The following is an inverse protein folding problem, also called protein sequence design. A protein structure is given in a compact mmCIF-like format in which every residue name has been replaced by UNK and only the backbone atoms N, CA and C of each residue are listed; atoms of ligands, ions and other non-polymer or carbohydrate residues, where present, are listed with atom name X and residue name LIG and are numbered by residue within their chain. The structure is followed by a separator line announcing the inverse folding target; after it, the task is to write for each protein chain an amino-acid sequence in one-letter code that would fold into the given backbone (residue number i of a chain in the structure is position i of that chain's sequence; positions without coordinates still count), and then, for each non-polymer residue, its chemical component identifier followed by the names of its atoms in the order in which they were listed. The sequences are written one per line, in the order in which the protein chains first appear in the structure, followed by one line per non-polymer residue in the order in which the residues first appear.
data_IF_991047171306
#
_entry.id   IF_991047171306
#
_cell.length_a   1.000
_cell.length_b   1.000
_cell.length_c   1.000
_cell.angle_alpha   90.00
_cell.angle_beta   90.00
_cell.angle_gamma   90.00
#
_symmetry.space_group_name_H-M   'P 1'
#
loop_
_entity.id
_entity.type
_entity.pdbx_description
1 polymer ?
#
# COMPACT_ATOMS: atom_id res chain seq x y z
N UNK A 1 20.77 10.06 10.57
CA UNK A 1 19.98 8.55 11.02
C UNK A 1 18.62 8.17 10.11
N UNK A 2 19.35 6.97 8.99
CA UNK A 2 17.68 7.14 8.21
C UNK A 2 16.37 6.72 8.86
N UNK A 3 15.64 7.34 7.98
CA UNK A 3 13.91 7.46 8.51
C UNK A 3 13.47 6.74 8.30
N UNK A 4 12.61 6.02 9.66
CA UNK A 4 12.30 4.92 9.21
C UNK A 4 10.24 4.71 9.93
N UNK A 5 9.27 4.15 9.14
CA UNK A 5 8.10 4.40 9.29
C UNK A 5 7.13 3.06 10.15
N UNK A 6 6.36 2.88 10.59
CA UNK A 6 5.42 2.13 11.05
C UNK A 6 4.70 1.94 9.37
N UNK A 7 4.06 0.86 9.70
CA UNK A 7 2.78 0.43 8.08
C UNK A 7 1.33 1.50 8.55
N UNK A 8 0.82 2.16 9.65
CA UNK A 8 0.01 3.05 10.14
C UNK A 8 0.25 4.34 9.32
N UNK A 9 1.70 4.99 9.40
CA UNK A 9 2.58 5.72 8.82
C UNK A 9 2.80 5.82 7.29
N UNK A 10 2.59 4.78 6.75
CA UNK A 10 2.71 4.46 5.35
C UNK A 10 1.30 5.04 4.82
N UNK A 11 0.28 4.62 5.60
CA UNK A 11 -0.99 3.88 5.23
C UNK A 11 -0.83 6.04 4.86
N UNK A 12 -1.51 6.54 5.87
CA UNK A 12 -1.62 7.57 6.29
C UNK A 12 -0.53 8.89 4.78
N UNK A 13 0.32 8.20 4.50
CA UNK A 13 1.53 9.10 3.59
C UNK A 13 1.09 9.05 2.37
N UNK A 14 0.52 7.78 2.19
CA UNK A 14 0.30 7.31 1.00
C UNK A 14 -1.44 7.34 0.52
N UNK A 15 -2.22 7.62 1.20
CA UNK A 15 -3.66 7.98 1.49
C UNK A 15 -4.13 6.99 1.01
N UNK A 16 -4.07 5.76 1.69
CA UNK A 16 -4.53 4.16 1.41
C UNK A 16 -5.16 3.48 3.07
N UNK A 17 -6.08 3.20 2.95
CA UNK A 17 -6.40 2.02 4.28
C UNK A 17 -5.32 1.38 4.63
N UNK A 18 -5.35 1.40 6.82
CA UNK A 18 -4.43 0.74 6.99
C UNK A 18 -4.24 -0.79 6.85
N UNK A 19 -5.31 -1.54 6.45
CA UNK A 19 -5.76 -2.86 6.16
C UNK A 19 -5.46 -3.44 4.63
N UNK A 20 -5.04 -2.22 3.69
CA UNK A 20 -4.71 -2.37 2.27
C UNK A 20 -3.17 -2.34 2.16
N UNK A 21 -2.62 -1.13 3.06
CA UNK A 21 -1.25 -1.26 3.57
C UNK A 21 -0.81 -2.59 4.16
N UNK A 22 -1.34 -3.01 4.95
CA UNK A 22 -0.73 -4.69 5.47
C UNK A 22 -0.92 -5.62 4.70
N UNK A 23 -1.86 -5.78 3.90
CA UNK A 23 -2.50 -6.35 2.38
C UNK A 23 -1.23 -6.45 1.47
N UNK A 24 -0.64 -5.49 1.00
CA UNK A 24 0.50 -5.00 0.23
C UNK A 24 1.52 -5.49 1.32
N UNK A 25 1.99 -4.96 2.22
CA UNK A 25 3.21 -5.45 3.05
C UNK A 25 3.52 -6.94 3.18
N UNK A 26 2.52 -7.62 3.24
CA UNK A 26 2.57 -9.09 3.19
C UNK A 26 2.46 -9.89 1.92
N UNK A 27 1.61 -9.74 0.75
CA UNK A 27 2.00 -9.70 -0.28
C UNK A 27 3.13 -9.66 -1.42
N UNK A 28 4.31 -8.38 -0.93
CA UNK A 28 5.31 -8.11 -1.32
C UNK A 28 6.15 -7.55 -0.30
N UNK A 29 6.38 -8.88 0.21
CA UNK A 29 7.23 -8.94 1.48
C UNK A 29 8.85 -8.53 1.48
N UNK A 30 8.73 -9.99 0.30
CA UNK A 30 10.12 -9.84 -0.31
C UNK A 30 11.27 -8.66 -0.61
N UNK A 31 10.33 -7.82 -1.44
CA UNK A 31 10.83 -6.16 -1.97
C UNK A 31 10.92 -5.20 -1.01
N UNK A 32 10.46 -5.28 0.14
CA UNK A 32 10.01 -4.27 1.11
C UNK A 32 11.20 -4.21 2.21
N UNK A 33 12.53 -3.27 2.01
CA UNK A 33 13.27 -3.24 2.98
C UNK A 33 12.71 -3.16 4.38
N UNK A 34 13.21 -3.85 5.38
CA UNK A 34 12.59 -3.41 6.81
C UNK A 34 13.68 -3.86 7.32
N UNK A 35 13.44 -2.89 8.80
CA UNK A 35 14.62 -2.82 9.91
C UNK A 35 14.24 -2.89 11.47
N UNK A 36 14.69 -3.56 12.01
CA UNK A 36 14.07 -3.87 13.80
C UNK A 36 14.81 -2.66 14.17
N UNK A 37 13.70 -1.89 14.83
CA UNK A 37 14.41 -0.52 15.85
C UNK A 37 13.12 -0.68 17.12
N UNK A 38 14.06 -0.89 18.62
CA UNK A 38 13.74 -0.89 19.48
C UNK A 38 12.44 -2.12 19.36
N UNK A 39 12.89 -3.59 18.87
CA UNK A 39 11.67 -4.60 19.18
C UNK A 39 10.77 -4.66 17.60
N UNK A 40 10.53 -3.36 17.52
CA UNK A 40 9.18 -3.30 16.30
C UNK A 40 10.15 -2.85 14.59
N UNK A 41 9.58 -4.21 14.12
CA UNK A 41 9.39 -4.02 12.44
C UNK A 41 8.83 -2.71 12.06
N UNK A 42 10.02 -1.38 10.99
CA UNK A 42 9.90 -0.87 10.52
C UNK A 42 10.27 -0.82 9.39
N UNK A 43 10.08 0.11 8.76
CA UNK A 43 10.15 0.20 7.06
C UNK A 43 11.24 1.41 6.73
N UNK A 44 11.53 1.23 6.23
CA UNK A 44 13.07 2.43 5.32
C UNK A 44 12.38 3.22 4.75
N UNK A 45 13.06 4.62 4.33
CA UNK A 45 12.29 5.36 3.30
C UNK A 45 12.12 4.62 2.26
N UNK A 46 13.09 3.85 1.35
CA UNK A 46 12.61 2.99 0.16
C UNK A 46 11.90 1.99 0.55
N UNK A 47 11.35 1.61 1.19
CA UNK A 47 10.00 0.80 1.07
C UNK A 47 9.00 1.68 1.06
N UNK A 48 8.97 3.10 1.53
CA UNK A 48 7.86 4.05 1.04
C UNK A 48 7.46 4.35 0.17
N UNK A 49 9.35 4.51 -0.79
CA UNK A 49 8.66 4.59 -2.31
C UNK A 49 8.34 3.38 -2.79
N UNK A 50 8.62 2.09 -2.46
CA UNK A 50 7.70 1.07 -3.12
C UNK A 50 6.68 1.07 -3.03
N UNK A 51 6.17 1.34 -1.62
CA UNK A 51 4.25 1.48 -1.62
C UNK A 51 3.92 2.68 -2.07
N UNK A 52 4.34 3.29 -2.70
CA UNK A 52 3.61 4.58 -3.65
C UNK A 52 3.68 3.84 -4.77
N UNK A 53 4.69 3.51 -5.10
CA UNK A 53 5.01 2.74 -6.94
C UNK A 53 3.58 1.75 -6.60
N UNK A 54 3.41 0.55 -6.13
CA UNK A 54 1.99 -0.51 -5.57
C UNK A 54 0.96 0.34 -5.76
N UNK A 55 0.84 1.20 -4.43
CA UNK A 55 -0.23 2.37 -4.58
C UNK A 55 -0.83 2.68 -6.47
N UNK A 56 0.18 3.24 -7.27
CA UNK A 56 -0.25 3.86 -8.58
C UNK A 56 -0.42 2.85 -9.48
N UNK A 57 0.49 1.68 -9.52
CA UNK A 57 0.31 0.38 -10.32
C UNK A 57 -1.24 -0.39 -9.76
N UNK A 58 -1.99 -0.61 -8.84
CA UNK A 58 -2.98 -0.59 -8.04
C UNK A 58 -4.06 0.14 -8.51
N UNK A 59 -4.04 1.20 -8.62
CA UNK A 59 -4.90 2.54 -9.27
C UNK A 59 -5.16 2.18 -10.57
N UNK A 60 -3.91 2.02 -10.93
CA UNK A 60 -4.32 1.89 -12.37
C UNK A 60 -4.14 0.71 -12.87
N UNK A 61 -4.72 -0.63 -12.08
CA UNK A 61 -5.76 -2.17 -12.26
C UNK A 61 -4.63 -2.86 -12.75
N UNK A 62 -3.81 -3.01 -12.44
CA UNK A 62 -2.71 -3.72 -12.83
C UNK A 62 -2.61 -4.92 -11.70
N UNK A 63 -2.15 -6.19 -12.99
CA UNK A 63 -2.05 -7.36 -12.07
C UNK A 63 -1.12 -7.67 -10.90
N UNK A 64 -1.38 -8.52 -10.12
CA UNK A 64 -0.29 -8.60 -9.12
C UNK A 64 1.03 -9.30 -9.89
N UNK A 65 1.29 -10.24 -10.62
CA UNK A 65 2.50 -10.51 -11.83
C UNK A 65 2.78 -9.15 -12.10
N UNK A 66 2.58 -8.64 -12.55
CA UNK A 66 2.97 -7.51 -13.26
C UNK A 66 3.38 -6.36 -12.52
N UNK A 67 3.08 -6.24 -10.98
CA UNK A 67 3.56 -5.67 -9.95
C UNK A 67 4.77 -6.32 -9.67
N UNK A 68 5.19 -6.94 -9.16
CA UNK A 68 6.08 -8.02 -8.50
C UNK A 68 7.62 -8.05 -9.62
N UNK A 69 7.13 -8.25 -11.22
CA UNK A 69 8.31 -7.72 -12.20
C UNK A 69 8.65 -6.29 -12.27
N UNK A 70 7.99 -5.44 -11.90
CA UNK A 70 8.23 -3.69 -11.86
C UNK A 70 9.10 -3.67 -10.29
N UNK A 71 8.61 -4.48 -9.37
CA UNK A 71 9.41 -4.54 -8.40
C UNK A 71 10.66 -5.18 -8.40
N UNK A 72 10.78 -6.00 -8.88
CA UNK A 72 12.25 -7.11 -9.22
C UNK A 72 13.06 -6.10 -10.03
N UNK A 73 12.46 -5.18 -10.94
CA UNK A 73 13.40 -4.24 -11.72
C UNK A 73 14.24 -3.02 -10.78
N UNK A 74 12.79 -2.58 -10.04
CA UNK A 74 13.28 -1.68 -9.49
C UNK A 74 14.98 -2.09 -8.45
N UNK A 75 14.43 -3.42 -7.69
CA UNK A 75 15.72 -4.21 -7.15
C UNK A 75 16.84 -3.91 -7.71
N UNK A 76 16.97 -4.42 -8.91
CA UNK A 76 17.96 -4.83 -9.74
C UNK A 76 18.80 -3.45 -9.94
N UNK A 77 17.97 -2.31 -10.48
CA UNK A 77 18.59 -1.00 -10.81
C UNK A 77 18.84 -0.47 -9.53
N UNK A 78 18.63 -0.85 -8.20
CA UNK A 78 19.43 -0.45 -6.96
C UNK A 78 20.48 -1.28 -6.91
N UNK A 79 20.96 -2.67 -6.89
CA UNK A 79 22.24 -3.29 -6.96
C UNK A 79 23.11 -3.31 -7.84
N UNK A 80 22.93 -2.58 -9.11
CA UNK A 80 23.53 -1.99 -9.87
C UNK A 80 24.19 -0.96 -9.69
N UNK A 81 23.67 0.12 -8.81
CA UNK A 81 24.23 1.69 -8.38
C UNK A 81 24.82 1.41 -7.52
N UNK A 82 25.11 0.31 -6.78
CA UNK A 82 26.05 0.20 -5.98
C UNK A 82 27.01 -0.64 -6.30
N UNK A 83 27.67 -1.27 -6.99
CA UNK A 83 28.38 -1.71 -7.70
C UNK A 83 29.21 -1.20 -8.51
N UNK A 84 28.62 0.13 -8.95
CA UNK A 84 30.17 1.36 -9.60
C UNK A 84 31.05 2.04 -8.63
N UNK A 85 30.39 2.40 -7.40
CA UNK A 85 30.98 2.35 -5.99
C UNK A 85 32.32 1.79 -4.93
N UNK A 86 31.92 0.50 -5.53
CA UNK A 86 32.97 -0.87 -5.00
C UNK A 86 34.30 -1.41 -5.92
N UNK A 87 35.14 -1.89 -6.30
CA UNK A 87 35.78 -2.54 -6.98
C UNK A 87 36.32 -3.56 -6.47
N UNK A 88 35.78 -5.01 -7.08
CA UNK A 88 36.16 -6.56 -6.21
C UNK A 88 37.68 -6.61 -6.75
N UNK A 89 38.49 -7.46 -5.55
CA UNK A 89 39.67 -7.72 -5.95
C UNK A 89 39.29 -9.34 -6.00
N UNK A 90 39.59 -10.11 -6.40
CA UNK A 90 39.74 -11.93 -6.33
C UNK A 90 40.79 -12.55 -6.82
N UNK A 91 41.74 -13.47 -6.43
CA UNK A 91 42.71 -14.01 -6.88
C UNK A 91 42.66 -15.28 -7.26
N UNK A 92 43.40 -15.39 -8.65
CA UNK A 92 43.82 -17.23 -9.50
C UNK A 92 44.36 -17.53 -8.94
N UNK A 93 44.32 -19.02 -8.66
CA UNK A 93 45.39 -19.59 -8.45
C UNK A 93 45.61 -21.21 -9.66
N UNK A 94 46.05 -21.19 -10.30
CA UNK A 94 46.60 -22.33 -11.19
C UNK A 94 47.86 -21.96 -11.85
N UNK A 95 48.89 -23.12 -11.42
CA UNK A 95 49.92 -22.90 -12.76
C UNK A 95 51.59 -23.31 -11.74
N UNK A 96 51.44 -25.06 -11.59
CA UNK A 96 53.14 -25.20 -11.70
C UNK A 96 52.93 -26.62 -11.86
N UNK A 97 52.85 -27.30 -13.35
CA UNK A 97 53.54 -28.61 -14.09
C UNK A 97 54.07 -28.33 -15.42
N UNK A 98 55.37 -27.65 -15.63
CA UNK A 98 55.51 -27.83 -16.82
C UNK A 98 56.86 -27.79 -17.47
N UNK A 99 57.45 -28.80 -15.65
CA UNK A 99 59.15 -27.85 -15.99
C UNK A 99 60.06 -29.34 -16.61
N UNK A 100 59.77 -30.78 -15.90
CA UNK A 100 60.80 -32.34 -16.11
C UNK A 100 60.74 -32.93 -17.21
N UNK A 101 60.13 -32.05 -18.83
CA UNK A 101 60.25 -32.60 -20.02
C UNK A 101 61.30 -32.36 -20.48
N UNK A 102 61.94 -31.33 -20.56
CA UNK A 102 63.12 -31.13 -21.33
C UNK A 102 64.46 -31.54 -21.61
N UNK A 103 64.81 -31.78 -19.86
CA UNK A 103 66.13 -32.16 -19.41
C UNK A 103 66.17 -33.07 -19.59
N UNK A 104 65.27 -34.64 -20.28
CA UNK A 104 65.22 -35.90 -20.48
C UNK A 104 65.73 -36.33 -21.81
N UNK A 105 65.47 -34.88 -23.02
CA UNK A 105 65.69 -35.01 -24.16
C UNK A 105 67.34 -35.03 -24.36
N UNK A 106 67.95 -33.75 -23.48
CA UNK A 106 69.12 -33.03 -23.91
C UNK A 106 70.54 -34.68 -23.34
N UNK A 107 70.30 -35.34 -22.68
CA UNK A 107 70.98 -36.45 -22.05
C UNK A 107 70.52 -37.70 -22.99
N UNK A 108 69.67 -38.06 -24.21
CA UNK A 108 69.68 -38.65 -24.93
C UNK A 108 70.42 -38.86 -25.94
N UNK A 109 70.90 -36.83 -26.74
CA UNK A 109 71.71 -36.42 -27.49
C UNK A 109 72.90 -36.60 -27.76
N UNK A 110 73.44 -36.74 -26.22
CA UNK A 110 74.81 -36.89 -25.72
C UNK A 110 75.48 -38.55 -26.12
N UNK A 111 74.71 -38.87 -25.57
CA UNK A 111 74.91 -40.44 -25.67
C UNK A 111 75.16 -41.48 -27.02
N UNK A 112 74.32 -40.26 -28.26
CA UNK A 112 74.18 -41.14 -29.33
C UNK A 112 75.77 -40.37 -29.82
N UNK A 113 75.94 -39.26 -29.88
CA UNK A 113 77.12 -38.66 -30.48
C UNK A 113 78.25 -39.73 -30.02
N UNK A 114 78.61 -40.11 -28.69
CA UNK A 114 79.77 -40.79 -27.98
C UNK A 114 79.88 -41.86 -28.66
N UNK A 115 78.41 -42.57 -28.82
CA UNK A 115 78.38 -43.91 -29.97
C UNK A 115 79.21 -43.92 -31.17
N UNK A 116 78.96 -43.11 -31.57
CA UNK A 116 79.28 -42.74 -33.00
C UNK A 116 81.17 -42.34 -33.30
N UNK A 117 81.29 -41.70 -32.58
CA UNK A 117 83.03 -41.65 -32.25
C UNK A 117 83.90 -42.68 -31.90
N UNK A 118 83.51 -43.87 -30.90
CA UNK A 118 83.88 -44.74 -30.86
C UNK A 118 84.27 -46.01 -31.81
N UNK A 119 82.64 -46.08 -32.47
CA UNK A 119 82.64 -46.87 -33.53
C UNK A 119 84.23 -46.19 -34.46
N UNK A 120 83.50 -45.00 -35.05
CA UNK A 120 84.56 -44.50 -36.46
C UNK A 120 86.47 -44.99 -35.60
N UNK A 121 86.68 -45.05 -34.41
CA UNK A 121 88.01 -45.41 -33.90
C UNK A 121 88.71 -47.04 -34.16
N UNK A 122 87.31 -48.28 -34.39
CA UNK A 122 87.56 -49.32 -34.40
C UNK A 122 87.97 -49.96 -35.45
N UNK A 123 89.00 -49.32 -36.50
CA UNK A 123 89.16 -49.38 -37.95
C UNK A 123 90.98 -49.37 -38.19
N UNK A 124 91.24 -49.93 -37.46
CA UNK A 124 93.07 -49.72 -38.39
C UNK A 124 93.68 -50.46 -39.49
N UNK A 125 92.50 -50.83 -40.87
CA UNK A 125 93.18 -51.97 -41.47
C UNK A 125 94.41 -51.09 -41.98
N UNK A 126 95.01 -49.72 -42.16
CA UNK A 126 95.46 -49.25 -42.86
C UNK A 126 96.70 -49.36 -42.67
N UNK A 127 96.89 -49.81 -41.22
CA UNK A 127 98.72 -50.46 -40.70
C UNK A 127 99.12 -51.86 -41.16
N UNK A 128 98.04 -52.70 -40.99
CA UNK A 128 98.31 -54.17 -41.58
C UNK A 128 98.36 -53.98 -42.92
N UNK A 129 98.08 -53.75 -43.52
CA UNK A 129 98.49 -53.53 -45.26
C UNK A 129 100.41 -53.38 -45.67
N UNK A 130 100.50 -52.18 -44.74
CA UNK A 130 102.01 -51.23 -45.06
C UNK A 130 103.12 -51.87 -44.59
N UNK A 131 102.71 -53.44 -43.20
CA UNK A 131 103.61 -53.97 -43.01
C UNK A 131 104.38 -55.09 -43.81
N UNK A 132 103.17 -55.32 -44.55
CA UNK A 132 103.10 -56.49 -45.35
C UNK A 132 103.72 -56.13 -46.93
N UNK A 133 103.26 -54.94 -47.43
CA UNK A 133 104.25 -54.53 -48.12
C UNK A 133 106.00 -54.37 -48.04
N UNK A 134 106.22 -53.83 -47.35
CA UNK A 134 107.44 -53.77 -46.47
C UNK A 134 108.20 -55.70 -45.94
N UNK A 135 107.58 -56.18 -46.07
CA UNK A 135 107.97 -57.63 -46.06
C UNK A 135 108.37 -58.34 -47.44
N UNK A 136 107.12 -57.65 -48.05
CA UNK A 136 107.31 -58.54 -49.45
C UNK A 136 108.34 -57.28 -50.80
N UNK A 137 108.87 -56.38 -50.07
CA UNK A 137 109.79 -55.40 -50.67
C UNK A 137 111.20 -56.42 -50.71
N UNK A 138 111.30 -56.56 -49.09
CA UNK A 138 112.72 -57.15 -48.55
C UNK A 138 112.70 -58.42 -49.22
N UNK A 139 111.62 -59.25 -49.55
CA UNK A 139 111.84 -60.94 -50.08
C UNK A 139 112.25 -60.95 -51.56
N UNK A 140 111.74 -59.61 -52.01
CA UNK A 140 111.98 -59.34 -53.49
C UNK A 140 113.58 -58.85 -53.82
N UNK A 141 113.92 -57.92 -53.01
CA UNK A 141 115.32 -57.88 -53.20
C UNK A 141 116.82 -58.50 -52.92
N UNK A 142 116.45 -59.72 -52.46
CA UNK A 142 117.19 -60.35 -51.94
C UNK A 142 117.88 -61.93 -53.23
N UNK A 143 116.58 -61.81 -53.93
CA UNK A 143 116.40 -62.73 -55.25
C UNK A 143 117.58 -61.99 -56.23
N UNK A 144 118.12 -60.98 -56.68
CA UNK A 144 118.33 -60.01 -57.55
C UNK A 144 119.73 -59.70 -57.83
N UNK A 145 120.30 -59.82 -56.58
CA UNK A 145 122.00 -59.68 -57.04
C UNK A 145 122.25 -61.20 -56.50
N UNK A 146 123.15 -61.91 -57.82
CA UNK A 146 124.07 -63.03 -57.65
C UNK A 146 124.02 -63.83 -59.12
N UNK A 147 124.29 -62.61 -60.06
CA UNK A 147 124.82 -63.26 -61.37
C UNK A 147 126.40 -62.85 -61.46
N UNK A 148 127.07 -64.09 -61.90
CA UNK A 148 128.49 -63.58 -62.40
C UNK A 148 130.00 -63.40 -61.93
N UNK A 149 130.37 -64.27 -61.31
CA UNK A 149 132.19 -64.46 -61.62
C UNK A 149 132.44 -65.47 -60.45
N UNK A 150 133.34 -66.60 -60.96
CA UNK A 150 134.59 -67.44 -60.56
C UNK A 150 135.86 -66.64 -60.28
N UNK A 151 137.07 -66.49 -60.11
CA UNK A 151 137.72 -67.69 -59.41
C UNK A 151 138.48 -67.12 -58.80
N UNK A 152 138.83 -68.48 -57.60
CA UNK A 152 140.04 -67.80 -56.73
C UNK A 152 140.20 -66.98 -55.73
N UNK A 153 140.25 -66.95 -54.36
CA UNK A 153 141.53 -66.69 -53.34
C UNK A 153 140.95 -67.51 -51.86
N UNK A 154 141.07 -67.78 -51.50
CA UNK A 154 140.77 -69.11 -50.66
C UNK A 154 141.23 -68.88 -49.07
N UNK A 155 141.18 -67.36 -48.68
CA UNK A 155 141.46 -67.14 -47.50
C UNK A 155 141.15 -65.95 -46.26
N UNK A 156 139.99 -65.43 -47.27
CA UNK A 156 139.86 -64.10 -46.79
C UNK A 156 138.22 -64.36 -46.37
N UNK A 157 137.26 -65.99 -46.85
CA UNK A 157 136.18 -66.33 -46.47
C UNK A 157 136.23 -66.68 -45.50
N UNK A 158 137.43 -67.47 -44.91
CA UNK A 158 137.31 -68.20 -43.37
C UNK A 158 137.29 -67.08 -42.65
N UNK A 159 138.23 -66.06 -42.73
CA UNK A 159 137.79 -65.12 -41.43
C UNK A 159 136.74 -63.87 -41.62
N UNK A 160 136.14 -64.04 -42.44
CA UNK A 160 134.61 -62.94 -42.41
C UNK A 160 133.68 -64.26 -41.85
N UNK A 161 133.80 -65.75 -42.54
CA UNK A 161 132.96 -66.78 -41.66
C UNK A 161 133.20 -66.55 -40.06
N UNK A 162 133.97 -66.14 -39.74
CA UNK A 162 134.47 -66.23 -38.19
C UNK A 162 133.79 -65.47 -37.22
N UNK A 163 133.87 -64.15 -38.40
CA UNK A 163 133.56 -62.67 -37.23
C UNK A 163 132.12 -62.68 -37.67
N UNK A 164 131.21 -63.23 -38.82
CA UNK A 164 130.13 -63.37 -38.72
C UNK A 164 129.30 -64.37 -38.36
N UNK A 165 130.11 -65.51 -37.61
CA UNK A 165 129.82 -66.38 -36.60
C UNK A 165 129.60 -65.98 -35.48
N UNK A 166 130.32 -65.44 -35.09
CA UNK A 166 130.70 -64.54 -33.76
C UNK A 166 130.00 -63.70 -33.69
N UNK A 167 129.30 -62.53 -34.34
CA UNK A 167 128.05 -61.61 -34.91
C UNK A 167 126.96 -62.32 -34.70
N UNK A 168 127.04 -63.71 -35.63
CA UNK A 168 125.49 -64.40 -34.97
C UNK A 168 125.60 -64.68 -33.61
N UNK A 169 126.09 -65.33 -33.20
CA UNK A 169 126.34 -65.68 -31.67
C UNK A 169 126.08 -64.35 -30.77
N UNK A 170 126.82 -63.38 -30.64
CA UNK A 170 126.00 -62.10 -30.00
C UNK A 170 124.95 -61.70 -30.49
N UNK A 171 124.12 -61.14 -31.87
CA UNK A 171 122.99 -61.55 -32.33
C UNK A 171 121.65 -61.87 -31.44
N UNK A 172 122.14 -63.69 -31.85
CA UNK A 172 121.20 -64.46 -30.75
C UNK A 172 121.50 -64.23 -29.06
N UNK A 173 122.50 -64.29 -28.89
CA UNK A 173 122.69 -63.47 -27.59
C UNK A 173 121.98 -62.21 -27.20
N UNK A 174 121.73 -60.94 -27.73
CA UNK A 174 121.34 -59.92 -27.71
C UNK A 174 119.55 -60.59 -27.76
N UNK A 175 119.11 -61.50 -28.98
CA UNK A 175 117.85 -61.72 -29.29
C UNK A 175 117.36 -62.68 -28.28
N UNK A 176 117.99 -63.17 -27.40
CA UNK A 176 117.76 -63.84 -26.28
C UNK A 176 117.72 -62.69 -25.22
N UNK A 177 118.80 -62.25 -24.69
CA UNK A 177 118.34 -60.88 -23.95
C UNK A 177 117.09 -60.54 -24.49
N UNK A 178 116.90 -59.61 -25.12
CA UNK A 178 116.04 -58.93 -25.40
C UNK A 178 114.33 -59.42 -25.31
N UNK A 179 114.33 -60.81 -25.95
CA UNK A 179 113.06 -61.43 -25.83
C UNK A 179 112.84 -62.16 -24.02
N UNK A 180 113.85 -62.38 -23.27
CA UNK A 180 113.92 -62.31 -21.65
C UNK A 180 113.71 -60.59 -20.86
N UNK A 181 114.51 -60.20 -21.34
CA UNK A 181 113.65 -58.83 -20.58
C UNK A 181 112.15 -58.67 -20.91
N UNK A 182 112.11 -58.41 -22.15
CA UNK A 182 111.13 -57.99 -22.85
C UNK A 182 109.58 -58.49 -22.69
N UNK A 183 110.12 -60.03 -22.35
CA UNK A 183 109.24 -61.25 -21.45
C UNK A 183 108.60 -61.02 -20.18
N UNK A 184 109.82 -60.66 -19.44
CA UNK A 184 110.08 -60.69 -18.48
C UNK A 184 109.61 -59.20 -17.49
N UNK A 185 109.57 -58.20 -18.52
CA UNK A 185 108.93 -56.79 -18.05
C UNK A 185 107.27 -56.63 -18.45
N UNK A 186 107.15 -57.18 -19.22
CA UNK A 186 105.70 -56.90 -20.01
C UNK A 186 104.91 -58.13 -19.41
N UNK A 187 105.54 -59.20 -18.81
CA UNK A 187 104.65 -60.19 -18.42
C UNK A 187 104.13 -60.01 -16.93
N UNK A 188 105.22 -59.05 -16.35
CA UNK A 188 105.52 -58.66 -14.90
C UNK A 188 104.06 -58.00 -14.87
N UNK A 189 104.90 -56.52 -15.99
CA UNK A 189 103.37 -55.45 -15.97
C UNK A 189 102.13 -56.04 -16.04
N UNK A 190 102.09 -56.52 -17.26
CA UNK A 190 100.64 -57.48 -17.60
C UNK A 190 99.96 -58.10 -16.31
N UNK A 191 100.85 -58.44 -15.81
CA UNK A 191 100.34 -59.57 -14.32
C UNK A 191 100.05 -58.67 -13.26
N UNK A 192 100.88 -57.57 -13.35
CA UNK A 192 100.44 -56.47 -12.20
C UNK A 192 99.03 -55.91 -12.51
N UNK A 193 99.41 -55.21 -13.68
CA UNK A 193 97.57 -54.44 -14.09
C UNK A 193 96.65 -55.80 -14.44
N UNK A 194 96.65 -57.17 -14.12
CA UNK A 194 95.46 -57.94 -14.47
C UNK A 194 95.18 -57.86 -12.61
N UNK A 195 96.58 -58.26 -12.02
CA UNK A 195 95.60 -58.27 -10.63
C UNK A 195 95.20 -56.86 -9.85
N UNK A 196 95.73 -56.01 -10.19
CA UNK A 196 94.69 -54.40 -9.78
C UNK A 196 93.76 -54.79 -10.31
N UNK A 197 93.28 -54.87 -11.75
CA UNK A 197 91.97 -55.25 -12.36
C UNK A 197 91.26 -56.15 -11.89
N UNK A 198 91.56 -56.93 -11.35
CA UNK A 198 90.70 -58.22 -10.48
C UNK A 198 90.78 -57.66 -9.12
N UNK A 199 91.35 -57.19 -8.41
CA UNK A 199 90.78 -56.26 -7.11
C UNK A 199 90.27 -55.48 -7.48
N UNK A 200 90.14 -54.52 -8.25
CA UNK A 200 89.26 -53.32 -8.78
C UNK A 200 87.87 -53.99 -9.06
N UNK A 201 87.89 -55.58 -10.07
CA UNK A 201 86.60 -55.80 -10.38
C UNK A 201 85.83 -56.71 -9.10
N UNK A 202 86.56 -57.06 -8.09
CA UNK A 202 86.25 -57.99 -6.78
C UNK A 202 85.45 -56.65 -6.03
N UNK A 203 86.22 -55.70 -5.68
CA UNK A 203 85.57 -54.11 -4.84
C UNK A 203 84.32 -54.46 -5.90
N UNK A 204 84.30 -53.61 -7.17
CA UNK A 204 82.68 -53.43 -7.50
C UNK A 204 81.86 -54.14 -7.35
N UNK A 205 82.33 -55.79 -7.53
CA UNK A 205 80.99 -56.96 -7.45
C UNK A 205 80.82 -57.10 -6.00
N UNK A 206 81.47 -56.84 -4.53
CA UNK A 206 80.85 -56.56 -3.52
C UNK A 206 80.08 -55.41 -3.18
N UNK A 207 80.52 -53.99 -3.93
CA UNK A 207 79.66 -52.96 -3.65
C UNK A 207 78.75 -53.11 -4.70
N UNK A 208 78.22 -53.82 -5.51
CA UNK A 208 77.10 -54.09 -6.39
C UNK A 208 76.45 -55.33 -5.29
N UNK A 209 77.06 -56.05 -4.79
CA UNK A 209 75.94 -56.72 -3.76
C UNK A 209 75.60 -56.31 -2.53
N UNK A 210 76.28 -55.49 -2.16
CA UNK A 210 75.60 -54.54 -1.16
C UNK A 210 74.74 -53.45 -1.64
N UNK A 211 74.90 -52.88 -2.69
CA UNK A 211 73.69 -52.22 -3.40
C UNK A 211 72.18 -53.30 -3.42
N UNK A 212 72.56 -54.39 -4.16
CA UNK A 212 71.22 -55.04 -4.37
C UNK A 212 70.89 -55.42 -3.04
N UNK A 213 71.56 -56.04 -1.55
CA UNK A 213 70.96 -56.36 -0.31
C UNK A 213 70.04 -54.88 0.24
N UNK A 214 70.51 -53.60 -0.54
CA UNK A 214 70.43 -52.57 0.70
C UNK A 214 68.44 -52.18 -0.77
N UNK A 215 68.76 -52.39 -1.96
CA UNK A 215 67.65 -52.68 -2.46
C UNK A 215 66.51 -53.13 -2.00
N UNK A 216 66.94 -54.68 -1.97
CA UNK A 216 66.13 -55.90 -1.56
C UNK A 216 65.19 -55.45 -0.18
N UNK A 217 66.18 -54.66 1.08
CA UNK A 217 65.76 -54.26 2.42
C UNK A 217 64.77 -52.97 2.23
N UNK A 218 64.89 -52.12 1.03
CA UNK A 218 64.27 -51.45 0.73
C UNK A 218 63.02 -51.27 -0.17
N UNK A 219 63.22 -52.43 -0.79
CA UNK A 219 61.59 -53.13 -1.35
C UNK A 219 60.77 -53.82 -0.63
N UNK A 220 61.14 -54.85 0.65
CA UNK A 220 60.88 -55.32 1.99
C UNK A 220 59.69 -53.95 2.80
N UNK A 221 60.72 -53.49 2.98
CA UNK A 221 60.37 -52.05 3.82
C UNK A 221 59.15 -51.63 3.32
N UNK A 222 58.94 -50.80 1.49
CA UNK A 222 58.14 -50.64 1.47
C UNK A 222 56.64 -51.10 0.90
N UNK A 223 56.79 -52.35 0.87
CA UNK A 223 55.76 -53.15 0.60
C UNK A 223 55.19 -53.48 2.24
N UNK A 224 56.02 -53.32 2.96
CA UNK A 224 55.47 -53.58 4.39
C UNK A 224 54.71 -51.99 5.07
N UNK A 225 54.98 -51.11 4.41
CA UNK A 225 54.06 -49.75 4.49
C UNK A 225 53.07 -49.96 3.89
N UNK A 226 53.69 -49.83 2.45
CA UNK A 226 51.93 -50.26 2.27
C UNK A 226 51.07 -51.37 2.37
N UNK A 227 51.24 -52.57 2.38
CA UNK A 227 50.31 -53.28 2.73
C UNK A 227 49.99 -53.28 4.14
N UNK A 228 50.72 -53.00 5.06
CA UNK A 228 50.49 -53.27 6.47
C UNK A 228 49.42 -51.47 6.91
N UNK A 229 50.70 -50.54 6.92
CA UNK A 229 50.24 -49.06 7.56
C UNK A 229 49.49 -48.62 6.23
N UNK A 230 49.23 -48.08 5.11
CA UNK A 230 48.58 -47.80 4.36
C UNK A 230 47.34 -48.58 4.27
N UNK A 231 47.16 -49.47 3.98
CA UNK A 231 46.08 -50.55 3.87
C UNK A 231 44.90 -50.40 5.16
N UNK A 232 45.36 -50.87 5.89
CA UNK A 232 45.26 -50.73 7.42
C UNK A 232 44.35 -49.05 7.63
N UNK A 233 45.29 -48.10 7.44
CA UNK A 233 44.16 -46.78 7.97
C UNK A 233 43.17 -46.48 6.53
N UNK A 234 43.44 -46.79 5.34
CA UNK A 234 42.39 -46.91 4.27
C UNK A 234 41.63 -47.65 4.81
N UNK A 235 41.60 -49.00 4.99
CA UNK A 235 40.57 -49.97 5.83
C UNK A 235 40.10 -49.29 7.01
N UNK A 236 40.66 -48.71 8.02
CA UNK A 236 40.04 -47.90 9.27
C UNK A 236 39.18 -46.46 8.98
N UNK A 237 39.69 -45.66 7.74
CA UNK A 237 38.69 -45.03 7.34
C UNK A 237 37.40 -44.92 6.54
N UNK A 238 37.34 -46.12 6.37
CA UNK A 238 36.73 -46.36 5.38
C UNK A 238 35.09 -47.26 6.19
N UNK A 239 35.91 -47.98 7.09
CA UNK A 239 34.47 -48.65 8.40
C UNK A 239 34.07 -47.10 9.26
N UNK A 240 35.20 -46.52 9.25
CA UNK A 240 34.22 -45.04 10.20
C UNK A 240 33.54 -44.23 9.66
N UNK A 241 33.86 -44.15 7.84
CA UNK A 241 32.63 -43.24 7.01
C UNK A 241 31.16 -44.03 7.09
N UNK A 242 31.72 -45.69 6.53
CA UNK A 242 30.29 -46.31 6.41
C UNK A 242 29.34 -46.33 7.80
N UNK A 243 30.18 -46.27 8.84
CA UNK A 243 29.45 -46.19 10.46
C UNK A 243 28.75 -44.73 10.58
N UNK A 244 29.38 -43.55 9.69
CA UNK A 244 28.78 -42.32 9.69
C UNK A 244 27.75 -41.91 9.34
N UNK A 245 27.63 -43.29 7.84
CA UNK A 245 27.05 -43.03 6.97
C UNK A 245 25.86 -43.43 7.20
N UNK A 246 25.47 -44.39 8.07
CA UNK A 246 25.29 -45.33 8.85
C UNK A 246 24.22 -44.27 10.12
N UNK A 247 24.98 -43.83 10.18
CA UNK A 247 24.16 -43.36 11.92
C UNK A 247 23.69 -41.68 11.57
N UNK A 248 23.91 -41.05 9.64
CA UNK A 248 22.86 -40.12 9.40
C UNK A 248 22.04 -40.84 8.46
N UNK A 249 21.91 -41.94 8.60
CA UNK A 249 21.14 -42.83 7.25
C UNK A 249 19.69 -43.02 8.91
N UNK A 250 20.09 -43.20 9.69
CA UNK A 250 19.33 -43.41 10.71
C UNK A 250 18.71 -42.22 10.93
N UNK A 251 19.49 -41.31 11.44
CA UNK A 251 18.52 -40.00 11.36
C UNK A 251 17.73 -39.36 10.75
N UNK A 252 18.14 -39.61 9.30
CA UNK A 252 17.25 -39.30 8.43
C UNK A 252 15.73 -39.90 8.40
N UNK A 253 15.92 -41.11 8.53
CA UNK A 253 15.03 -42.04 9.17
C UNK A 253 13.81 -41.96 10.35
N UNK A 254 14.68 -41.24 11.46
CA UNK A 254 13.78 -40.87 12.47
C UNK A 254 13.13 -39.48 11.89
N UNK A 255 14.00 -38.23 11.60
CA UNK A 255 13.45 -37.26 10.80
C UNK A 255 11.98 -36.60 9.84
N UNK A 256 12.23 -38.21 9.19
CA UNK A 256 11.31 -38.34 7.64
C UNK A 256 9.93 -39.19 8.90
N UNK A 257 9.50 -39.88 9.84
CA UNK A 257 8.71 -40.69 11.19
C UNK A 257 8.32 -39.38 11.50
N UNK A 258 8.89 -38.03 11.68
CA UNK A 258 8.80 -37.11 12.80
C UNK A 258 7.53 -36.32 11.86
N UNK A 259 8.78 -36.00 10.74
CA UNK A 259 7.57 -34.91 10.15
C UNK A 259 6.56 -35.99 9.46
N UNK A 260 6.14 -37.14 9.16
CA UNK A 260 5.06 -38.15 9.14
C UNK A 260 4.06 -37.46 10.06
N UNK A 261 4.11 -37.89 11.28
CA UNK A 261 3.45 -37.97 12.45
C UNK A 261 3.09 -36.54 12.31
N UNK A 262 3.88 -35.21 12.23
CA UNK A 262 3.31 -33.76 12.39
C UNK A 262 2.59 -33.48 11.06
N UNK A 263 3.06 -34.12 10.04
CA UNK A 263 1.88 -33.79 8.72
C UNK A 263 0.31 -34.39 9.17
N UNK A 264 0.16 -35.73 10.02
CA UNK A 264 -0.94 -36.27 10.13
C UNK A 264 -1.42 -35.52 11.32
N UNK A 265 -1.00 -35.15 12.32
CA UNK A 265 -1.13 -33.89 13.25
C UNK A 265 -1.93 -32.31 12.63
N UNK A 266 -1.15 -32.38 11.86
CA UNK A 266 -1.20 -30.75 11.26
C UNK A 266 -3.29 -31.62 10.39
N UNK A 267 -3.20 -32.29 9.87
CA UNK A 267 -4.12 -32.38 9.03
C UNK A 267 -5.15 -32.98 9.85
N UNK A 268 -4.89 -33.76 11.19
CA UNK A 268 -6.41 -34.00 11.84
C UNK A 268 -6.77 -32.71 12.60
N UNK A 269 -6.05 -31.78 13.40
CA UNK A 269 -6.35 -30.59 13.41
C UNK A 269 -6.79 -29.34 12.73
N UNK A 270 -6.69 -29.55 11.09
CA UNK A 270 -7.28 -28.54 10.15
C UNK A 270 -8.95 -29.19 10.22
N UNK A 271 -8.72 -30.72 9.49
CA UNK A 271 -9.71 -31.25 9.03
C UNK A 271 -10.94 -31.48 10.07
N UNK A 272 -10.55 -31.69 11.55
CA UNK A 272 -11.62 -31.88 12.62
C UNK A 272 -11.97 -30.30 13.30
N UNK A 273 -11.00 -29.66 13.96
CA UNK A 273 -11.03 -29.00 14.66
C UNK A 273 -11.81 -27.80 14.09
N UNK A 274 -10.35 -27.14 13.63
CA UNK A 274 -11.02 -25.87 12.81
C UNK A 274 -11.88 -26.06 11.89
N UNK A 275 -12.26 -26.83 10.83
CA UNK A 275 -13.37 -27.10 10.06
C UNK A 275 -14.80 -27.34 10.68
N UNK A 276 -14.87 -28.04 11.77
CA UNK A 276 -15.89 -28.17 12.90
C UNK A 276 -16.36 -26.78 13.80
N UNK A 277 -14.80 -26.05 13.97
CA UNK A 277 -15.74 -24.93 14.71
C UNK A 277 -16.05 -24.01 13.77
N UNK A 278 -15.47 -23.91 12.25
CA UNK A 278 -16.29 -23.19 11.68
C UNK A 278 -17.76 -23.43 11.28
N UNK A 279 -17.91 -24.69 11.07
CA UNK A 279 -19.29 -24.84 10.38
C UNK A 279 -20.16 -24.75 11.65
N UNK A 280 -20.02 -24.88 12.96
CA UNK A 280 -20.50 -24.39 14.05
C UNK A 280 -21.15 -22.95 14.22
N UNK A 281 -20.15 -22.01 13.96
CA UNK A 281 -19.81 -20.83 13.57
C UNK A 281 -20.88 -20.09 12.74
N UNK A 282 -20.75 -20.49 11.89
CA UNK A 282 -21.66 -20.41 10.04
C UNK A 282 -23.15 -21.24 11.07
N UNK A 283 -23.64 -22.24 11.45
CA UNK A 283 -25.05 -22.16 11.64
C UNK A 283 -25.24 -21.54 13.08
N UNK A 284 -24.72 -21.06 13.64
CA UNK A 284 -24.58 -20.17 14.84
C UNK A 284 -25.57 -18.70 14.10
N UNK A 285 -24.24 -18.30 13.21
CA UNK A 285 -24.91 -16.93 12.52
C UNK A 285 -25.59 -16.89 11.73
N UNK A 286 -26.30 -17.78 11.06
CA UNK A 286 -27.33 -18.44 10.29
C UNK A 286 -28.73 -18.65 11.41
N UNK A 287 -28.42 -19.44 12.02
CA UNK A 287 -29.77 -19.11 12.82
C UNK A 287 -30.11 -17.97 13.71
N UNK A 288 -29.10 -17.10 14.18
CA UNK A 288 -29.03 -15.50 14.45
C UNK A 288 -29.83 -14.45 13.31
N UNK A 289 -29.49 -14.71 12.06
CA UNK A 289 -29.58 -14.08 11.03
C UNK A 289 -31.40 -14.17 10.86
N UNK A 290 -31.73 -15.28 10.72
CA UNK A 290 -32.91 -15.77 10.83
C UNK A 290 -33.98 -15.41 11.81
N UNK A 291 -33.44 -15.55 13.00
CA UNK A 291 -34.37 -14.59 14.25
C UNK A 291 -34.20 -13.38 13.57
N UNK A 292 -33.31 -12.48 13.41
CA UNK A 292 -33.60 -11.21 13.30
C UNK A 292 -34.58 -10.72 12.19
N UNK A 293 -34.32 -11.56 11.43
CA UNK A 293 -34.97 -11.90 9.75
C UNK A 293 -36.94 -11.92 10.14
N UNK A 294 -37.18 -13.17 11.23
CA UNK A 294 -38.21 -13.01 11.17
C UNK A 294 -39.03 -11.87 12.54
N UNK A 295 -38.04 -11.41 13.45
CA UNK A 295 -38.58 -10.41 14.53
C UNK A 295 -38.64 -9.15 13.76
N UNK A 296 -37.93 -8.54 12.56
CA UNK A 296 -38.15 -7.75 11.26
C UNK A 296 -39.25 -7.60 11.08
N UNK A 297 -39.97 -8.61 10.31
CA UNK A 297 -41.16 -9.35 9.59
C UNK A 297 -42.03 -9.17 10.45
N UNK A 298 -42.15 -9.25 11.73
CA UNK A 298 -43.68 -9.35 13.19
C UNK A 298 -43.56 -7.28 13.26
N UNK A 299 -42.41 -7.06 13.24
CA UNK A 299 -42.44 -5.46 13.33
C UNK A 299 -42.81 -4.97 12.35
N UNK A 300 -42.89 -5.12 11.38
CA UNK A 300 -43.54 -4.68 10.16
C UNK A 300 -44.78 -4.90 9.79
N UNK A 301 -45.11 -6.06 10.28
CA UNK A 301 -47.07 -6.41 10.31
C UNK A 301 -47.41 -5.28 11.55
N UNK A 302 -46.39 -5.39 12.85
CA UNK A 302 -46.76 -4.30 13.77
C UNK A 302 -47.15 -2.74 13.36
N UNK A 303 -46.47 -2.27 12.50
CA UNK A 303 -46.63 -1.05 12.04
C UNK A 303 -47.28 -0.86 11.03
N UNK A 304 -48.09 -1.63 10.07
CA UNK A 304 -48.75 -2.11 9.28
C UNK A 304 -50.03 -1.37 10.02
N UNK A 305 -50.41 -2.67 10.82
CA UNK A 305 -51.65 -2.44 11.72
C UNK A 305 -51.88 -1.08 12.18
N UNK A 306 -50.45 -0.95 12.84
CA UNK A 306 -50.90 0.79 13.50
C UNK A 306 -51.55 1.63 12.30
N UNK A 307 -50.85 1.85 11.19
CA UNK A 307 -50.86 2.52 10.54
C UNK A 307 -52.68 2.32 9.76
N UNK A 308 -52.90 1.38 9.48
CA UNK A 308 -54.47 0.96 9.29
C UNK A 308 -55.42 1.40 10.48
N UNK A 309 -55.13 1.14 11.30
CA UNK A 309 -55.62 1.89 12.71
C UNK A 309 -56.06 3.33 12.45
N UNK A 310 -54.63 3.78 12.67
CA UNK A 310 -54.56 5.76 12.78
C UNK A 310 -55.63 6.05 11.23
N UNK A 311 -55.15 5.38 10.07
CA UNK A 311 -55.92 5.66 8.93
C UNK A 311 -57.49 5.63 9.75
N UNK A 312 -58.11 4.78 10.13
CA UNK A 312 -59.31 4.51 10.26
C UNK A 312 -60.09 5.57 11.27
N UNK A 313 -59.22 6.01 12.50
CA UNK A 313 -59.69 6.26 12.83
C UNK A 313 -59.85 8.11 12.50
N UNK A 314 -58.65 8.62 11.86
CA UNK A 314 -58.94 9.76 11.27
C UNK A 314 -59.43 9.99 10.13
N UNK A 315 -60.08 9.06 9.19
CA UNK A 315 -60.84 9.00 8.06
C UNK A 315 -62.48 8.60 8.48
N UNK A 316 -62.56 7.93 9.80
CA UNK A 316 -63.95 7.50 10.08
C UNK A 316 -64.51 8.43 11.21
N UNK A 317 -63.09 8.09 12.11
CA UNK A 317 -64.38 8.95 14.00
C UNK A 317 -63.92 10.28 13.46
N UNK A 318 -62.91 10.73 13.28
CA UNK A 318 -62.50 12.13 13.84
C UNK A 318 -63.16 13.01 12.31
N UNK A 319 -63.51 12.46 11.44
CA UNK A 319 -64.20 13.33 10.08
C UNK A 319 -65.98 13.20 9.95
N UNK A 320 -65.94 11.91 10.45
CA UNK A 320 -67.68 11.98 10.85
C UNK A 320 -68.49 12.75 12.12
N UNK A 321 -67.16 12.94 12.92
CA UNK A 321 -67.69 13.74 14.25
C UNK A 321 -67.00 15.00 13.78
N UNK A 322 -66.90 16.17 12.79
CA UNK A 322 -66.45 17.30 12.64
C UNK A 322 -67.52 17.30 11.34
N UNK A 323 -68.14 16.33 10.71
CA UNK A 323 -69.41 16.65 9.90
C UNK A 323 -70.39 16.93 10.88
N UNK A 324 -70.54 15.63 11.58
CA UNK A 324 -71.72 16.07 13.00
C UNK A 324 -72.02 17.73 13.61
N UNK A 325 -70.74 17.87 13.79
CA UNK A 325 -70.19 19.36 14.99
C UNK A 325 -70.71 20.35 14.04
N UNK A 326 -70.58 20.56 12.18
CA UNK A 326 -70.49 21.07 11.41
C UNK A 326 -71.86 21.27 11.02
N UNK A 327 -72.64 20.08 10.46
CA UNK A 327 -73.78 20.50 10.81
C UNK A 327 -75.10 21.05 11.74
N UNK A 328 -74.30 20.41 12.78
CA UNK A 328 -74.86 20.97 14.16
C UNK A 328 -74.85 22.30 14.32
N UNK A 329 -73.96 23.32 13.87
CA UNK A 329 -73.72 24.59 13.85
C UNK A 329 -74.27 25.41 13.04
N UNK A 330 -74.61 24.56 11.47
CA UNK A 330 -75.17 25.17 10.63
C UNK A 330 -77.25 25.24 10.52
N UNK A 331 -77.65 24.02 11.28
CA UNK A 331 -78.58 24.26 12.12
C UNK A 331 -79.06 25.03 13.19
N UNK A 332 -77.93 25.45 14.04
CA UNK A 332 -78.11 26.80 15.16
C UNK A 332 -77.90 27.41 14.71
N UNK A 333 -77.34 27.94 13.58
CA UNK A 333 -77.55 29.27 12.87
C UNK A 333 -78.89 29.22 11.89
N UNK A 334 -79.05 28.47 11.52
CA UNK A 334 -80.11 28.59 10.94
C UNK A 334 -81.78 29.08 11.69
N UNK A 335 -81.42 28.19 12.70
CA UNK A 335 -82.71 28.54 14.20
C UNK A 335 -82.51 30.23 13.92
N UNK A 336 -81.08 30.41 14.53
CA UNK A 336 -81.05 31.99 15.72
C UNK A 336 -81.70 32.85 13.90
N UNK A 337 -81.20 32.49 12.54
CA UNK A 337 -81.67 33.49 11.47
C UNK A 337 -83.52 33.49 11.57
N UNK A 338 -84.01 32.08 11.74
CA UNK A 338 -85.25 32.24 11.33
C UNK A 338 -85.84 33.29 12.65
N UNK A 339 -85.25 32.78 14.06
CA UNK A 339 -85.95 33.96 15.46
C UNK A 339 -85.91 35.50 15.18
N UNK A 340 -84.48 35.67 14.04
CA UNK A 340 -83.97 37.29 13.71
C UNK A 340 -84.95 37.96 12.98
N UNK A 341 -85.46 36.85 12.13
CA UNK A 341 -86.32 37.45 11.03
C UNK A 341 -87.66 37.77 11.81
N UNK A 342 -88.47 36.42 12.04
CA UNK A 342 -89.68 36.84 13.30
C UNK A 342 -89.29 37.69 14.05
N UNK A 343 -88.24 38.15 15.02
CA UNK A 343 -88.03 39.40 16.06
C UNK A 343 -88.47 40.72 14.90
N UNK A 344 -87.60 40.91 13.73
CA UNK A 344 -87.93 41.95 12.82
C UNK A 344 -89.18 42.06 12.41
N UNK A 345 -89.80 40.71 11.71
CA UNK A 345 -91.29 41.45 11.15
C UNK A 345 -92.08 41.79 12.50
N UNK A 346 -92.23 41.32 13.84
CA UNK A 346 -93.06 41.57 15.24
C UNK A 346 -92.41 43.51 15.61
N UNK A 347 -91.04 43.62 15.26
CA UNK A 347 -90.78 45.05 15.47
C UNK A 347 -91.23 46.26 14.12
N UNK A 348 -91.57 45.61 13.18
CA UNK A 348 -91.87 46.03 12.12
C UNK A 348 -93.57 46.19 12.30
N UNK A 349 -94.08 45.52 13.19
CA UNK A 349 -95.43 45.32 12.92
C UNK A 349 -96.11 46.18 14.32
N UNK A 350 -94.98 46.53 15.32
CA UNK A 350 -95.16 47.45 16.20
C UNK A 350 -94.71 48.75 15.77
N UNK A 351 -94.09 48.76 15.06
CA UNK A 351 -93.89 50.36 14.62
C UNK A 351 -94.82 50.82 13.81
N UNK A 352 -95.49 49.77 12.77
CA UNK A 352 -96.49 50.47 12.12
C UNK A 352 -97.77 50.99 12.99
N UNK A 353 -97.87 50.14 14.01
CA UNK A 353 -98.84 50.34 15.02
C UNK A 353 -98.80 51.61 15.94
N UNK A 354 -97.83 51.68 16.01
CA UNK A 354 -97.04 53.09 16.55
C UNK A 354 -97.15 54.21 15.97
N UNK A 355 -97.05 54.16 14.53
CA UNK A 355 -97.32 54.95 13.46
C UNK A 355 -98.56 55.64 13.53
N UNK A 356 -99.35 54.17 13.54
CA UNK A 356 -100.92 54.32 13.75
C UNK A 356 -102.06 55.09 14.74
N UNK A 357 -101.64 54.75 15.56
CA UNK A 357 -102.00 55.38 17.19
C UNK A 357 -101.47 57.22 16.94
N UNK A 358 -99.90 57.21 16.37
CA UNK A 358 -99.88 58.36 16.32
C UNK A 358 -100.43 59.43 15.78
N UNK A 359 -100.91 59.02 14.21
CA UNK A 359 -101.67 59.77 13.40
C UNK A 359 -102.30 59.65 13.55
N UNK A 360 -103.51 58.45 13.62
CA UNK A 360 -104.76 58.88 13.33
C UNK A 360 -105.46 59.00 14.81
N UNK A 361 -104.89 58.57 15.72
CA UNK A 361 -105.59 58.60 17.51
C UNK A 361 -105.25 60.05 18.08
N UNK A 362 -104.11 60.08 18.39
CA UNK A 362 -103.39 61.07 18.75
C UNK A 362 -103.16 62.35 18.16
N UNK A 363 -103.06 62.65 17.16
CA UNK A 363 -103.15 63.78 16.30
C UNK A 363 -104.73 64.12 15.68
N UNK A 364 -105.76 63.14 15.70
CA UNK A 364 -107.32 63.09 15.49
C UNK A 364 -107.63 63.88 16.72
N UNK A 365 -107.45 63.48 18.13
CA UNK A 365 -107.58 64.14 19.25
C UNK A 365 -107.00 65.34 19.39
N UNK A 366 -106.12 65.65 19.41
CA UNK A 366 -105.65 66.89 19.08
C UNK A 366 -106.33 68.20 18.28
N UNK A 367 -106.52 67.34 16.89
CA UNK A 367 -107.57 68.39 16.00
C UNK A 367 -108.81 68.92 16.36
N UNK A 368 -109.22 67.58 17.28
CA UNK A 368 -110.55 67.47 17.93
C UNK A 368 -110.43 68.87 19.25
N UNK A 369 -109.50 68.39 19.96
CA UNK A 369 -109.46 69.51 20.79
C UNK A 369 -109.33 70.95 20.58
N UNK A 370 -108.17 70.87 19.81
CA UNK A 370 -108.05 72.20 18.84
C UNK A 370 -109.38 72.97 18.39
N UNK A 371 -110.02 72.46 17.70
CA UNK A 371 -111.44 72.99 17.41
C UNK A 371 -112.18 73.34 18.03
N UNK A 372 -112.48 72.44 19.14
CA UNK A 372 -112.82 72.54 20.68
C UNK A 372 -112.94 74.16 21.16
N UNK A 373 -111.29 73.85 21.63
CA UNK A 373 -110.44 75.03 21.93
C UNK A 373 -110.83 76.65 21.23
N UNK A 374 -110.84 76.54 19.24
CA UNK A 374 -110.87 77.80 18.85
C UNK A 374 -112.54 78.50 18.93
N UNK A 375 -113.67 76.91 18.68
CA UNK A 375 -115.00 77.38 18.99
C UNK A 375 -115.10 78.05 20.46
N UNK A 376 -114.56 77.48 21.60
CA UNK A 376 -114.69 77.95 22.75
C UNK A 376 -114.03 79.75 22.68
N UNK A 377 -113.18 80.16 22.46
CA UNK A 377 -112.27 81.30 21.91
C UNK A 377 -113.20 82.33 20.98
N UNK A 378 -113.90 81.90 19.72
CA UNK A 378 -114.77 82.62 19.28
C UNK A 378 -115.98 82.95 20.31
N UNK A 379 -116.58 81.92 20.56
CA UNK A 379 -117.50 81.74 21.97
C UNK A 379 -117.06 83.09 22.96
N UNK A 380 -116.41 83.32 23.61
CA UNK A 380 -116.12 84.44 24.60
C UNK A 380 -115.51 85.53 23.61
N UNK A 381 -115.09 85.77 22.21
CA UNK A 381 -114.77 86.37 21.61
C UNK A 381 -116.04 87.40 21.25
N UNK A 382 -117.58 86.53 20.88
CA UNK A 382 -118.54 87.13 20.74
C UNK A 382 -119.25 87.40 21.72
N UNK A 383 -119.11 87.25 23.04
CA UNK A 383 -118.93 87.69 24.35
C UNK A 383 -118.63 88.71 25.03
N UNK A 384 -117.29 89.14 24.47
CA UNK A 384 -116.74 90.15 24.98
C UNK A 384 -117.46 91.16 23.83
N UNK A 385 -117.22 91.11 22.76
CA UNK A 385 -118.28 91.75 21.49
C UNK A 385 -119.53 92.36 21.98
N UNK A 386 -120.44 91.37 22.71
CA UNK A 386 -121.93 91.79 23.15
C UNK A 386 -121.44 92.58 24.59
N UNK A 387 -120.62 92.56 25.31
CA UNK A 387 -120.57 93.06 27.00
C UNK A 387 -119.84 94.61 26.41
N UNK A 388 -119.13 94.24 24.59
CA UNK A 388 -118.54 95.90 24.84
C UNK A 388 -119.85 96.94 23.63
N UNK A 389 -120.79 96.12 23.60
CA UNK A 389 -122.27 96.91 23.12
C UNK A 389 -122.72 97.40 24.11
N UNK A 390 -122.80 96.51 24.78
CA UNK A 390 -123.87 96.83 26.24
C UNK A 390 -123.04 98.07 26.82
N UNK A 391 -121.83 97.97 26.97
CA UNK A 391 -120.94 98.71 27.46
C UNK A 391 -121.13 100.15 26.56
N UNK A 392 -121.16 100.19 25.62
CA UNK A 392 -121.56 101.25 24.88
C UNK A 392 -122.64 102.22 25.04
N UNK A 393 -123.84 101.08 25.55
CA UNK A 393 -125.32 101.50 25.15
C UNK A 393 -125.29 102.18 26.79
N UNK A 394 -124.49 101.60 27.78
CA UNK A 394 -124.82 101.95 28.86
C UNK A 394 -124.13 103.29 28.84
N UNK A 395 -122.77 103.59 28.49
CA UNK A 395 -122.00 104.65 28.30
C UNK A 395 -123.04 105.55 27.47
N UNK A 396 -123.57 105.26 26.33
CA UNK A 396 -124.52 106.32 25.49
C UNK A 396 -125.91 106.59 26.55
N UNK A 397 -126.74 105.82 27.10
CA UNK A 397 -127.29 106.00 28.13
C UNK A 397 -127.05 107.22 29.88
N UNK A 398 -126.27 106.93 29.81
CA UNK A 398 -125.31 107.71 31.08
C UNK A 398 -124.94 109.30 30.19
N UNK A 399 -124.89 109.12 29.23
CA UNK A 399 -124.48 110.16 28.42
C UNK A 399 -125.74 111.32 28.52
N UNK A 400 -126.65 110.31 27.58
CA UNK A 400 -127.94 111.09 27.85
C UNK A 400 -128.81 111.54 29.01
N UNK A 401 -128.53 110.55 30.16
CA UNK A 401 -128.98 111.17 31.39
C UNK A 401 -128.22 112.08 32.06
N UNK A 402 -126.72 111.92 31.65
CA UNK A 402 -126.11 113.60 32.18
C UNK A 402 -126.51 114.71 30.82
N UNK A 403 -126.55 114.66 29.79
CA UNK A 403 -127.26 115.43 28.97
C UNK A 403 -128.24 115.95 29.48
N UNK A 404 -129.53 115.24 29.56
CA UNK A 404 -131.28 115.25 29.93
C UNK A 404 -130.81 116.20 31.44
N UNK A 405 -130.24 116.22 32.40
CA UNK A 405 -130.05 115.88 33.24
C UNK A 405 -129.79 117.43 33.49
N UNK A 406 -128.27 117.69 33.18
CA UNK A 406 -127.71 119.24 32.85
C UNK A 406 -128.30 120.10 32.28
N UNK A 407 -129.42 119.65 30.57
CA UNK A 407 -129.87 119.90 30.02
C UNK A 407 -131.42 120.81 31.06
N UNK A 408 -132.09 119.88 31.80
CA UNK A 408 -133.07 119.86 32.59
C UNK A 408 -132.89 121.29 33.80
N UNK A 409 -131.67 120.67 34.40
CA UNK A 409 -130.90 121.82 35.59
C UNK A 409 -130.71 123.11 35.07
N UNK A 410 -130.40 123.22 33.87
CA UNK A 410 -130.37 124.32 33.23
C UNK A 410 -130.98 125.08 32.73
N UNK A 411 -132.28 124.45 32.32
CA UNK A 411 -133.70 125.16 31.53
C UNK A 411 -134.22 125.69 32.91
N UNK A 412 -133.98 124.85 34.12
CA UNK A 412 -134.54 125.26 35.72
C UNK A 412 -133.56 126.66 35.97
N UNK A 413 -132.82 126.64 35.85
CA UNK A 413 -131.81 127.76 35.94
C UNK A 413 -131.80 128.76 35.06
N UNK A 414 -132.16 128.93 33.81
CA UNK A 414 -132.26 129.39 32.55
C UNK A 414 -133.95 130.04 33.16
N UNK A 415 -134.83 130.02 33.24
CA UNK A 415 -136.21 129.68 34.10
C UNK A 415 -136.46 130.72 34.94
N UNK A 416 -135.49 130.05 35.99
CA UNK A 416 -135.07 130.86 37.29
C UNK A 416 -134.30 132.28 37.50
N UNK A 417 -133.23 132.19 36.24
CA UNK A 417 -132.84 133.57 35.56
C UNK A 417 -133.88 134.16 35.24
N UNK A 418 -134.69 133.94 33.97
CA UNK A 418 -135.74 134.33 33.24
C UNK A 418 -136.59 134.85 34.48
N UNK A 419 -137.46 134.64 35.53
CA UNK A 419 -138.19 135.08 36.63
C UNK A 419 -137.50 135.96 37.08
N UNK A 420 -136.71 136.19 37.04
CA UNK A 420 -135.61 137.05 38.00
C UNK A 420 -135.81 138.29 36.84
N UNK A 421 -134.98 138.05 35.42
CA UNK A 421 -135.34 139.52 34.79
C UNK A 421 -136.32 140.15 34.70
N UNK A 422 -137.24 139.46 34.50
CA UNK A 422 -138.50 139.60 34.42
C UNK A 422 -139.20 140.27 35.58
N UNK A 423 -139.10 139.84 36.76
CA UNK A 423 -138.90 140.68 38.06
C UNK A 423 -138.20 142.14 38.40
N UNK A 424 -137.15 142.17 37.54
CA UNK A 424 -136.25 143.25 37.30
C UNK A 424 -137.03 144.17 36.66
N UNK A 425 -137.23 143.73 35.34
CA UNK A 425 -138.25 144.75 34.20
C UNK A 425 -139.19 144.99 34.71
N UNK A 426 -140.15 144.34 35.68
CA UNK A 426 -141.49 145.03 36.48
C UNK A 426 -140.85 146.21 37.67
N UNK A 427 -139.53 145.81 38.12
CA UNK A 427 -139.40 146.83 39.34
C UNK A 427 -138.98 148.50 38.25
N UNK A 428 -138.44 147.65 37.30
CA UNK A 428 -137.46 149.01 35.97
C UNK A 428 -138.91 149.71 35.48
N UNK A 429 -139.77 149.12 35.30
CA UNK A 429 -141.29 149.72 35.03
C UNK A 429 -141.96 150.50 36.18
N UNK A 430 -142.35 150.22 37.28
CA UNK A 430 -142.74 150.77 37.88
C UNK A 430 -141.80 152.04 38.55
N UNK A 431 -140.89 151.96 38.69
CA UNK A 431 -139.92 153.44 38.87
C UNK A 431 -139.98 154.56 37.70
N UNK A 432 -140.53 154.20 36.64
CA UNK A 432 -141.14 155.09 35.42
C UNK A 432 -142.56 155.26 35.76
N UNK A 433 -143.11 155.12 36.90
CA UNK A 433 -144.79 155.43 37.13
C UNK A 433 -144.45 156.52 38.15
N UNK A 434 -143.27 156.69 38.67
CA UNK A 434 -143.45 158.01 40.00
C UNK A 434 -141.99 158.63 39.94
N UNK A 435 -141.56 159.10 39.24
CA UNK A 435 -140.98 160.55 38.66
C UNK A 435 -140.67 160.54 37.18
#
# INVERSE_FOLDING_TARGET
MKKTYKLTEIAHKIGKMRTTVTDWSNQYRQYLPTIITNGSLRYTEEALVIFEKISKLRDANKSVRYIKGNLQEMRQKAVTKISEDEKPILPNVHNLNFQSSKETMDLRNVVQILTQKLEANKQPEHVKDHLQDIVQKVTISSKENGTLLSPIIDSSNVQLNKEVMELRNIIQTLTEKINEVLHQDLSNEITSKVESLNTRYDGVSEEVTELRNVMQTLTENITEIVEQDIKSELIAIAESLVTQYDGVSEDVTELRSVMHTLTEKVTDIVEQDIKSELMATAESLNTRYDGVSEEVTELRNVMQTLTENVTEIVEQDIKSELIAIAESLVTQYDGVSEEVTELRSVMHTLTEKVTDIVEQDIKSELMTTAESLNTRCDGVSEEVTELRSVMHALTEKVTDIVEQDIKSELMTTAESLNTRCDGVSEEVTELRSVM
#
